data_IF_493171863958
#
_entry.id   IF_493171863958
#
_cell.length_a   1.000
_cell.length_b   1.000
_cell.length_c   1.000
_cell.angle_alpha   90.00
_cell.angle_beta   90.00
_cell.angle_gamma   90.00
#
_symmetry.space_group_name_H-M   'P 1'
#
loop_
_entity.id
_entity.type
_entity.pdbx_description
1 polymer ?
#
# COMPACT_ATOMS: atom_id res chain seq x y z
N UNK A 1 11.22 2.37 3.47
CA UNK A 1 10.27 2.38 2.73
C UNK A 1 9.29 2.57 2.62
N UNK A 2 8.30 3.66 2.81
CA UNK A 2 6.82 4.14 3.58
C UNK A 2 5.94 3.47 2.95
N UNK A 3 4.86 2.79 2.98
CA UNK A 3 3.77 1.67 2.15
C UNK A 3 2.01 2.23 2.76
N UNK A 4 1.45 2.88 1.92
CA UNK A 4 0.42 2.78 2.94
C UNK A 4 -0.87 2.27 1.60
N UNK A 5 -1.09 0.90 2.83
CA UNK A 5 -2.08 0.13 2.08
C UNK A 5 -3.88 0.47 1.73
N UNK A 6 -4.14 0.03 0.77
CA UNK A 6 -5.46 0.59 0.71
C UNK A 6 -6.31 -0.45 1.40
N UNK A 7 -7.58 -0.14 1.28
CA UNK A 7 -8.76 -1.32 2.03
C UNK A 7 -9.21 -2.43 1.32
N UNK A 8 -8.90 -2.29 0.40
CA UNK A 8 -9.43 -2.79 -1.05
C UNK A 8 -8.16 -4.29 -0.89
N UNK A 9 -6.96 -4.06 -1.03
CA UNK A 9 -5.51 -4.24 -0.74
C UNK A 9 -5.57 -5.38 0.37
N UNK A 10 -5.81 -5.11 1.73
CA UNK A 10 -6.09 -5.47 2.61
C UNK A 10 -6.62 -6.52 2.66
N UNK A 11 -8.01 -6.58 2.07
CA UNK A 11 -9.00 -7.65 1.62
C UNK A 11 -8.66 -8.45 0.87
N UNK A 12 -8.12 -8.24 -0.20
CA UNK A 12 -7.94 -9.23 -1.44
C UNK A 12 -7.95 -10.53 -0.86
N UNK A 13 -6.73 -11.10 0.72
CA UNK A 13 -6.62 -12.63 0.57
C UNK A 13 -8.11 -13.12 0.86
N UNK A 14 -9.31 -12.53 1.29
CA UNK A 14 -10.72 -13.09 1.34
C UNK A 14 -11.71 -12.74 0.33
N UNK A 15 -11.07 -12.82 -1.05
CA UNK A 15 -11.58 -12.66 -2.31
C UNK A 15 -11.95 -14.10 -3.43
N UNK A 16 -12.31 -14.37 -4.13
CA UNK A 16 -12.66 -15.50 -4.96
C UNK A 16 -11.20 -15.87 -5.27
N UNK A 17 -10.41 -16.71 -4.56
CA UNK A 17 -9.12 -17.44 -5.07
C UNK A 17 -8.82 -18.26 -6.28
N UNK A 18 -10.53 -18.85 -6.67
CA UNK A 18 -10.49 -19.38 -7.94
C UNK A 18 -9.65 -18.73 -9.02
N UNK A 19 -9.52 -17.23 -9.07
CA UNK A 19 -8.94 -16.58 -10.05
C UNK A 19 -7.45 -16.11 -9.99
N UNK A 20 -6.78 -15.63 -10.86
CA UNK A 20 -5.57 -16.44 -10.84
C UNK A 20 -4.99 -15.13 -10.79
N UNK A 21 -5.58 -13.86 -11.25
CA UNK A 21 -5.12 -12.68 -10.88
C UNK A 21 -5.43 -12.50 -8.91
N UNK A 22 -6.77 -12.70 -8.90
CA UNK A 22 -6.33 -12.55 -7.55
C UNK A 22 -5.80 -13.19 -5.92
N UNK A 23 -5.40 -14.58 -6.42
CA UNK A 23 -4.45 -15.45 -6.04
C UNK A 23 -3.15 -14.58 -6.24
N UNK A 24 -2.92 -14.36 -6.99
CA UNK A 24 -1.39 -13.69 -7.07
C UNK A 24 -1.36 -12.08 -6.32
N UNK A 25 -2.26 -11.60 -6.51
CA UNK A 25 -2.70 -10.36 -5.92
C UNK A 25 -2.40 -10.48 -3.85
N UNK A 26 -3.02 -11.45 -3.90
CA UNK A 26 -3.40 -12.01 -2.10
C UNK A 26 -2.23 -12.23 -1.82
N UNK A 27 -1.62 -13.20 -1.72
CA UNK A 27 0.30 -13.36 -2.00
C UNK A 27 1.11 -12.19 -1.95
N UNK A 28 1.03 -11.63 -2.72
CA UNK A 28 1.89 -10.39 -2.88
C UNK A 28 1.08 -9.38 -1.79
N UNK A 29 -0.17 -9.33 -1.51
CA UNK A 29 -0.57 -8.52 0.07
C UNK A 29 0.02 -8.83 1.05
N UNK A 30 -0.25 -10.41 1.41
CA UNK A 30 0.74 -11.00 2.73
C UNK A 30 2.04 -11.08 2.60
N UNK A 31 2.38 -10.75 1.78
CA UNK A 31 4.07 -10.51 1.74
C UNK A 31 4.27 -9.17 2.34
N UNK A 32 3.70 -8.06 1.34
CA UNK A 32 3.66 -6.61 1.56
C UNK A 32 3.35 -6.89 3.39
N UNK A 33 2.42 -7.39 4.14
CA UNK A 33 2.06 -7.36 5.22
C UNK A 33 3.52 -8.12 6.52
N UNK A 34 4.49 -9.13 5.46
CA UNK A 34 5.09 -10.02 6.08
C UNK A 34 6.17 -8.93 6.22
N UNK A 35 6.89 -8.19 5.42
CA UNK A 35 7.74 -7.20 5.23
C UNK A 35 7.70 -6.13 6.09
N UNK A 36 6.17 -5.66 6.18
CA UNK A 36 6.00 -4.61 7.37
C UNK A 36 6.25 -5.45 9.12
N UNK A 37 5.71 -6.81 9.41
CA UNK A 37 6.08 -7.02 10.28
C UNK A 37 7.53 -7.01 10.80
N UNK A 38 8.24 -7.76 9.80
CA UNK A 38 9.72 -7.64 10.10
C UNK A 38 10.23 -6.28 10.45
N UNK A 39 9.59 -5.40 9.64
CA UNK A 39 10.25 -3.56 10.18
C UNK A 39 10.87 -3.65 8.71
N UNK A 40 11.21 -3.88 7.38
CA UNK A 40 11.96 -4.46 6.61
C UNK A 40 10.85 -2.80 5.67
N UNK A 41 9.64 -2.84 5.76
CA UNK A 41 8.65 -1.70 5.65
C UNK A 41 7.84 -0.82 6.64
N UNK A 42 7.47 0.45 6.40
CA UNK A 42 6.80 1.10 7.25
C UNK A 42 5.56 0.89 7.09
N UNK A 43 4.47 1.03 7.42
CA UNK A 43 3.15 1.07 6.93
C UNK A 43 2.32 2.49 7.73
N UNK A 44 2.31 3.04 6.99
CA UNK A 44 1.07 4.36 6.82
C UNK A 44 -0.40 3.98 6.84
N UNK A 45 -1.35 4.84 8.03
CA UNK A 45 -2.46 4.56 7.52
C UNK A 45 -3.21 5.71 7.80
N UNK A 46 -4.53 5.93 7.83
CA UNK A 46 -5.56 7.30 8.27
C UNK A 46 -6.38 6.37 8.99
N UNK A 47 -6.91 7.41 9.77
CA UNK A 47 -8.69 6.85 10.46
C UNK A 47 -9.32 6.65 9.57
N UNK A 48 -9.53 6.42 8.18
CA UNK A 48 -10.63 6.21 6.82
C UNK A 48 -10.56 4.77 6.64
N UNK A 49 -9.61 3.85 6.60
CA UNK A 49 -9.72 2.41 6.59
C UNK A 49 -9.43 2.07 8.11
N UNK A 50 -9.80 2.76 9.19
CA UNK A 50 -10.82 2.06 10.34
C UNK A 50 -12.15 1.85 10.43
N UNK A 51 -12.62 3.27 9.33
CA UNK A 51 -14.01 3.12 9.62
C UNK A 51 -14.73 2.13 8.25
N UNK A 52 -14.04 1.41 7.61
CA UNK A 52 -14.56 0.81 6.61
C UNK A 52 -14.60 -0.32 6.84
N UNK A 53 -13.59 -0.94 7.60
CA UNK A 53 -13.36 -2.47 8.26
C UNK A 53 -14.65 -2.80 9.26
N UNK A 54 -14.87 -1.80 10.33
CA UNK A 54 -15.67 -1.65 11.34
C UNK A 54 -17.01 -1.96 10.31
N UNK A 55 -17.21 -1.09 9.69
CA UNK A 55 -18.98 -1.41 8.97
C UNK A 55 -18.83 -2.71 8.03
N UNK A 56 -17.81 -3.68 8.10
CA UNK A 56 -18.18 -5.01 7.26
C UNK A 56 -18.65 -5.88 8.00
N UNK A 57 -19.58 -6.57 7.46
CA UNK A 57 -20.44 -7.46 8.29
C UNK A 57 -19.80 -8.89 8.25
N UNK A 58 -18.37 -9.00 7.84
CA UNK A 58 -17.62 -10.67 8.26
C UNK A 58 -16.76 -10.60 8.90
N UNK A 59 -16.65 -10.82 10.05
CA UNK A 59 -16.11 -10.32 11.21
C UNK A 59 -14.64 -11.33 10.92
N UNK A 60 -14.47 -11.71 9.92
CA UNK A 60 -12.99 -12.58 9.70
C UNK A 60 -12.32 -11.27 8.72
N UNK A 61 -13.20 -11.19 8.26
CA UNK A 61 -12.40 -9.47 7.44
C UNK A 61 -11.89 -8.67 8.13
N UNK A 62 -13.31 -8.07 9.11
CA UNK A 62 -12.99 -7.23 9.78
C UNK A 62 -11.27 -7.80 10.97
N UNK A 63 -11.92 -8.34 11.41
CA UNK A 63 -10.78 -8.64 12.57
C UNK A 63 -8.87 -8.62 11.76
N UNK A 64 -9.27 -9.33 10.70
CA UNK A 64 -7.71 -9.30 9.86
C UNK A 64 -7.09 -8.11 9.38
N UNK A 65 -8.26 -7.46 8.98
CA UNK A 65 -7.63 -5.76 9.10
C UNK A 65 -7.46 -4.77 10.02
N UNK A 66 -8.17 -4.88 10.75
CA UNK A 66 -7.90 -4.31 11.88
C UNK A 66 -6.34 -4.80 12.33
N UNK A 67 -6.08 -6.18 12.36
CA UNK A 67 -4.94 -6.88 12.81
C UNK A 67 -3.63 -6.14 12.01
N UNK A 68 -4.10 -5.98 10.18
CA UNK A 68 -3.16 -5.39 9.38
C UNK A 68 -3.10 -3.43 9.92
N UNK A 69 -3.93 -2.73 10.20
CA UNK A 69 -3.84 -1.71 10.36
C UNK A 69 -2.95 -1.66 12.18
N UNK A 70 -3.11 -2.66 13.19
CA UNK A 70 -2.56 -2.26 14.12
C UNK A 70 -0.53 -2.04 13.95
N UNK A 71 -0.63 -2.60 13.06
CA UNK A 71 0.83 -2.57 12.64
C UNK A 71 1.41 -1.33 12.20
N UNK A 72 0.63 -0.49 11.87
CA UNK A 72 1.30 0.90 11.16
C UNK A 72 1.64 2.17 12.08
N UNK A 73 3.10 2.28 11.51
CA UNK A 73 3.59 3.45 12.36
C UNK A 73 3.63 4.66 12.41
N UNK A 74 2.31 5.30 11.67
CA UNK A 74 2.25 6.19 11.61
C UNK A 74 0.19 6.31 10.92
N UNK A 75 -0.01 6.98 11.73
CA UNK A 75 -1.93 7.13 11.36
C UNK A 75 -2.14 8.77 11.21
N UNK A 76 -2.27 8.76 10.12
CA UNK A 76 -2.50 10.30 9.51
C UNK A 76 -4.00 10.67 10.08
N UNK A 77 -4.33 11.90 10.21
CA UNK A 77 -5.32 12.59 10.92
C UNK A 77 -5.74 13.12 9.88
N UNK A 78 -7.24 13.12 9.31
CA UNK A 78 -7.92 13.96 8.38
C UNK A 78 -8.05 15.27 8.47
N UNK A 79 -6.84 16.48 7.88
CA UNK A 79 -7.44 18.25 8.31
C UNK A 79 -7.08 18.42 6.88
N UNK A 80 -7.85 19.88 6.88
CA UNK A 80 -8.04 20.84 5.65
C UNK A 80 -7.33 20.49 4.87
N UNK A 81 -6.32 20.29 4.63
CA UNK A 81 -5.08 20.21 3.26
C UNK A 81 -5.67 18.76 2.79
N UNK A 82 -5.97 17.85 3.13
CA UNK A 82 -6.23 16.33 2.89
C UNK A 82 -7.80 16.58 2.50
N UNK A 83 -8.59 17.13 3.33
CA UNK A 83 -9.68 17.53 2.95
C UNK A 83 -10.10 18.10 1.15
N UNK A 84 -9.25 19.50 1.61
CA UNK A 84 -9.07 19.80 0.10
C UNK A 84 -8.59 19.13 -1.27
N UNK A 85 -7.50 18.01 -1.22
CA UNK A 85 -7.07 17.34 -2.03
C UNK A 85 -7.84 16.54 -2.15
N UNK A 86 -8.84 15.84 -1.58
CA UNK A 86 -9.36 14.99 -1.74
C UNK A 86 -10.97 15.20 -2.60
N UNK A 87 -11.04 16.58 -2.51
CA UNK A 87 -12.19 17.49 -3.36
C UNK A 87 -11.51 16.92 -4.76
N UNK A 88 -10.20 17.81 -5.13
CA UNK A 88 -9.67 17.86 -6.22
C UNK A 88 -9.36 16.42 -6.69
N UNK A 89 -9.25 15.21 -6.28
CA UNK A 89 -9.67 14.12 -6.77
C UNK A 89 -10.85 13.64 -7.05
N UNK A 90 -11.59 14.13 -6.32
CA UNK A 90 -12.91 13.56 -6.43
C UNK A 90 -13.37 14.11 -7.89
N UNK A 91 -13.11 15.49 -8.00
CA UNK A 91 -13.42 16.38 -9.44
C UNK A 91 -12.97 15.54 -10.62
N UNK A 92 -11.69 14.73 -10.93
CA UNK A 92 -11.12 13.77 -11.17
C UNK A 92 -11.54 12.55 -11.50
N UNK A 93 -12.88 12.28 -10.57
CA UNK A 93 -13.67 11.42 -10.97
C UNK A 93 -13.18 10.21 -10.01
N UNK A 94 -12.40 10.36 -8.67
CA UNK A 94 -11.90 9.40 -7.98
C UNK A 94 -13.53 9.41 -6.22
N UNK A 95 -13.67 8.34 -6.47
CA UNK A 95 -14.63 8.38 -5.32
C UNK A 95 -14.18 8.33 -4.27
N UNK A 96 -15.35 9.09 -3.22
CA UNK A 96 -15.26 10.19 -1.98
C UNK A 96 -13.74 9.37 -1.25
N UNK A 97 -14.19 8.07 -0.95
CA UNK A 97 -13.78 7.35 0.24
C UNK A 97 -11.85 7.04 -0.76
N UNK A 98 -11.69 6.71 -1.93
CA UNK A 98 -10.65 6.64 -2.61
C UNK A 98 -9.51 8.03 -2.89
N UNK A 99 -10.45 9.01 -3.14
CA UNK A 99 -9.93 9.92 -2.73
C UNK A 99 -8.91 10.69 -1.74
N UNK A 100 -10.09 9.81 -0.34
CA UNK A 100 -9.55 10.40 0.79
C UNK A 100 -8.58 10.01 1.27
N UNK A 101 -8.34 8.32 0.85
CA UNK A 101 -7.27 7.48 1.38
C UNK A 101 -5.70 7.83 0.50
N UNK A 102 -6.03 8.00 -0.99
CA UNK A 102 -4.92 8.52 -1.62
C UNK A 102 -4.38 9.85 -0.93
N UNK A 103 -5.04 10.89 -0.90
CA UNK A 103 -4.62 12.17 -0.44
C UNK A 103 -4.23 12.17 0.95
N UNK A 104 -4.92 11.08 1.66
CA UNK A 104 -4.02 11.03 3.27
C UNK A 104 -2.29 10.58 2.84
N UNK A 105 -2.56 9.75 2.36
CA UNK A 105 -1.33 9.28 1.25
C UNK A 105 0.13 9.89 0.63
N UNK A 106 -0.39 11.15 0.24
CA UNK A 106 0.03 11.99 -0.59
C UNK A 106 0.75 12.77 0.27
N UNK A 107 -0.55 13.68 1.04
CA UNK A 107 -0.11 14.51 2.50
C UNK A 107 0.85 14.12 3.20
N UNK A 108 0.73 12.37 3.64
CA UNK A 108 2.06 11.91 4.83
C UNK A 108 3.03 11.35 3.90
N UNK A 109 3.69 11.99 2.38
CA UNK A 109 4.80 11.95 1.80
C UNK A 109 5.06 10.10 2.17
N UNK A 110 4.09 9.41 1.54
CA UNK A 110 4.23 7.87 1.84
C UNK A 110 4.87 7.81 0.24
N UNK A 111 6.05 6.88 0.13
CA UNK A 111 6.96 6.48 -0.98
C UNK A 111 5.72 5.57 -1.61
N UNK A 112 4.70 4.74 -1.49
CA UNK A 112 3.81 3.73 -1.99
C UNK A 112 2.86 4.20 -1.43
N UNK A 113 1.17 4.20 -2.56
CA UNK A 113 -0.12 4.03 -2.08
C UNK A 113 -0.26 2.54 -3.09
N UNK A 114 -0.60 1.62 -1.90
CA UNK A 114 -0.78 0.47 -2.74
C UNK A 114 -2.21 -0.40 -2.65
N UNK A 115 -2.56 -0.46 -4.46
CA UNK A 115 -3.87 -0.50 -4.31
C UNK A 115 -4.31 -1.87 -5.27
N UNK A 116 -5.91 -3.11 -5.26
CA UNK A 116 -6.01 -3.40 -6.42
C UNK A 116 -7.35 -3.33 -7.01
N UNK A 117 -8.07 -2.01 -6.84
CA UNK A 117 -8.54 -1.39 -7.38
C UNK A 117 -7.97 -0.35 -8.91
N UNK A 118 -8.71 -1.57 -10.10
CA UNK A 118 -8.26 -0.82 -11.27
C UNK A 118 -8.34 0.27 -11.40
N UNK A 119 -9.82 0.93 -11.25
CA UNK A 119 -10.13 2.14 -11.33
C UNK A 119 -9.47 3.25 -10.74
N UNK A 120 -8.90 2.87 -9.69
CA UNK A 120 -7.56 3.95 -8.59
C UNK A 120 -6.72 3.82 -8.95
N UNK A 121 -5.89 2.75 -9.46
CA UNK A 121 -5.01 2.29 -10.81
C UNK A 121 -4.76 3.44 -11.15
N UNK A 122 -6.05 3.38 -12.50
CA UNK A 122 -5.69 4.07 -13.42
C UNK A 122 -6.00 5.59 -13.11
N UNK A 123 -6.94 6.27 -12.34
CA UNK A 123 -6.67 7.21 -12.33
C UNK A 123 -6.11 7.99 -11.07
N UNK A 124 -5.29 7.08 -10.32
CA UNK A 124 -4.35 7.27 -9.67
C UNK A 124 -2.74 7.87 -10.64
N UNK A 125 -2.52 7.16 -11.49
CA UNK A 125 -1.84 7.21 -12.67
C UNK A 125 -2.09 8.56 -14.01
N UNK A 126 -3.49 9.18 -13.80
CA UNK A 126 -3.65 10.13 -14.17
C UNK A 126 -3.61 11.57 -13.13
N UNK A 127 -3.32 11.35 -11.91
CA UNK A 127 -3.34 12.57 -10.94
C UNK A 127 -2.08 12.65 -10.53
N UNK A 128 -1.88 14.08 -10.40
CA UNK A 128 -0.85 14.85 -9.52
C UNK A 128 -0.78 13.92 -8.21
N UNK A 129 0.38 12.93 -8.21
CA UNK A 129 0.06 12.03 -6.30
C UNK A 129 2.09 12.51 -5.93
N UNK A 130 2.26 13.54 -6.45
CA UNK A 130 3.64 14.11 -6.10
C UNK A 130 5.15 13.06 -6.42
N UNK A 131 5.17 12.45 -5.43
CA UNK A 131 6.02 10.95 -5.22
C UNK A 131 5.05 10.02 -5.17
N UNK A 132 4.22 10.11 -4.37
CA UNK A 132 3.69 8.48 -4.01
C UNK A 132 3.37 8.08 -5.04
N UNK A 133 3.91 7.04 -5.22
CA UNK A 133 3.90 6.07 -6.22
C UNK A 133 2.62 5.41 -6.49
N UNK A 134 1.67 4.76 -6.71
CA UNK A 134 0.21 4.17 -6.96
C UNK A 134 0.75 2.45 -7.97
N UNK A 135 1.09 1.61 -7.68
CA UNK A 135 1.27 0.50 -7.97
C UNK A 135 0.19 -0.47 -7.28
N UNK A 136 -0.30 -1.46 -8.07
CA UNK A 136 -0.52 -3.18 -7.43
C UNK A 136 0.34 -3.89 -6.50
N UNK A 137 -0.09 -4.82 -5.79
CA UNK A 137 0.39 -5.28 -4.56
C UNK A 137 1.77 -6.31 -5.43
N UNK A 138 1.63 -7.08 -6.52
CA UNK A 138 2.22 -7.66 -7.66
C UNK A 138 3.29 -6.87 -8.03
N UNK A 139 2.94 -5.22 -8.28
CA UNK A 139 4.19 -4.46 -8.52
C UNK A 139 5.00 -4.17 -8.18
N UNK A 140 4.57 -3.83 -6.75
CA UNK A 140 5.51 -3.60 -5.35
C UNK A 140 6.19 -4.61 -5.41
N UNK A 141 6.10 -5.89 -5.03
CA UNK A 141 7.11 -6.93 -4.62
C UNK A 141 7.95 -7.06 -5.48
N UNK A 142 7.65 -7.19 -6.92
CA UNK A 142 8.93 -7.14 -7.71
C UNK A 142 9.72 -6.18 -8.40
N UNK A 143 9.22 -4.95 -7.04
CA UNK A 143 10.42 -4.15 -7.33
C UNK A 143 10.83 -3.94 -5.67
N UNK A 144 10.85 -4.12 -4.96
CA UNK A 144 11.04 -4.41 -3.51
C UNK A 144 12.48 -5.89 -3.74
N UNK A 145 12.12 -6.81 -4.47
CA UNK A 145 12.93 -8.19 -4.84
C UNK A 145 14.04 -7.52 -5.89
N UNK A 146 13.41 -6.70 -6.87
CA UNK A 146 14.93 -6.38 -7.56
C UNK A 146 15.78 -5.49 -6.83
N UNK A 147 15.49 -4.50 -5.85
CA UNK A 147 16.13 -3.40 -5.50
C UNK A 147 16.82 -4.30 -4.33
N UNK A 148 16.38 -5.54 -3.41
CA UNK A 148 17.64 -6.23 -2.90
C UNK A 148 18.36 -7.39 -4.05
N UNK A 149 18.44 -7.48 -4.73
CA UNK A 149 19.04 -8.47 -5.71
C UNK A 149 20.34 -7.34 -6.28
N UNK A 150 20.08 -6.44 -6.37
CA UNK A 150 20.93 -5.74 -7.16
C UNK A 150 21.79 -5.04 -5.55
N UNK A 151 21.53 -5.01 -4.48
CA UNK A 151 22.33 -4.37 -3.27
C UNK A 151 23.29 -5.89 -2.86
N UNK A 152 22.56 -6.75 -3.02
CA UNK A 152 23.17 -7.97 -2.46
C UNK A 152 24.45 -8.49 -3.69
N UNK A 153 24.26 -8.51 -5.00
CA UNK A 153 24.83 -8.13 -6.16
C UNK A 153 26.20 -6.89 -5.64
N UNK A 154 26.07 -5.94 -5.23
CA UNK A 154 26.53 -4.76 -5.20
C UNK A 154 27.94 -5.17 -4.09
N UNK A 155 27.61 -5.79 -2.85
CA UNK A 155 28.02 -6.04 -1.40
C UNK A 155 29.03 -7.17 -1.92
N UNK A 156 28.51 -8.44 -2.59
CA UNK A 156 29.55 -9.44 -3.11
C UNK A 156 30.72 -9.23 -3.78
N UNK A 157 30.58 -8.26 -4.37
CA UNK A 157 31.57 -7.72 -5.60
C UNK A 157 32.68 -6.87 -5.02
N UNK A 158 32.63 -6.41 -3.70
CA UNK A 158 33.79 -5.62 -2.71
C UNK A 158 34.71 -6.53 -1.58
N UNK A 159 34.14 -7.76 -1.54
CA UNK A 159 35.39 -9.10 -1.06
C UNK A 159 36.29 -9.70 -1.96
N UNK A 160 37.30 -8.86 -2.38
CA UNK A 160 38.52 -9.53 -3.11
C UNK A 160 39.38 -9.53 -2.24
N UNK A 161 39.71 -10.86 -2.08
CA UNK A 161 40.78 -10.97 -0.84
C UNK A 161 42.39 -10.30 -1.72
N UNK A 162 43.03 -9.51 -0.81
CA UNK A 162 44.43 -8.89 -1.23
C UNK A 162 45.09 -10.70 -0.92
N UNK A 163 46.00 -11.17 -1.70
CA UNK A 163 46.34 -12.17 -1.59
C UNK A 163 47.76 -11.59 -1.68
N UNK A 164 48.40 -11.03 -0.26
CA UNK A 164 50.28 -11.12 -0.44
C UNK A 164 50.72 -13.12 -0.41
#
# INVERSE_FOLDING_TARGET
MTVYLDTCSIQRPFDDQSQLRVAMESEAVLRVIQLVEQGDLDLFTSETPRIEPGQNPHSRRRRFAFGVLALATRVVETDSQIESRARQYGDMGLRPFDALHLSSAVEAEADVFCTTDDRLLRRGSETETERTRVPTPVTLIKEIESRTLRLNHLTSSTTKPSSC
#
